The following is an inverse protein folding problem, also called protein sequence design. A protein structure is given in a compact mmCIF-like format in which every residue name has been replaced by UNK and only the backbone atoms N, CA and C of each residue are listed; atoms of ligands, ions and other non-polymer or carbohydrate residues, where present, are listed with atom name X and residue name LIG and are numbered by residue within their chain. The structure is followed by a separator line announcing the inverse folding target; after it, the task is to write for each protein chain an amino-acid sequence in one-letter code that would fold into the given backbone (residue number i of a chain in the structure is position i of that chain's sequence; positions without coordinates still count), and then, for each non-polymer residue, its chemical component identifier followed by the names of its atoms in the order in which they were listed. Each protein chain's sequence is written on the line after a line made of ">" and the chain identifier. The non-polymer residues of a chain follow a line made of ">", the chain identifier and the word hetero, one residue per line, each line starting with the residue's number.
data_IF_844267628738
#
_entry.id   IF_844267628738
#
_cell.length_a   1.000
_cell.length_b   1.000
_cell.length_c   1.000
_cell.angle_alpha   90.00
_cell.angle_beta   90.00
_cell.angle_gamma   90.00
#
_symmetry.space_group_name_H-M   'P 1'
#
loop_
_entity.id
_entity.type
_entity.pdbx_description
1 polymer ?
#
# COMPACT_ATOMS: atom_id res chain seq x y z
N UNK A 1 -22.90 -17.30 -23.12
CA UNK A 1 -22.67 -16.52 -24.28
C UNK A 1 -21.50 -15.04 -23.50
N UNK A 2 -20.32 -14.96 -23.86
CA UNK A 2 -19.63 -14.15 -23.20
C UNK A 2 -19.90 -12.87 -24.09
N UNK A 3 -19.21 -12.06 -22.98
CA UNK A 3 -19.51 -10.36 -23.01
C UNK A 3 -18.23 -10.22 -23.16
N UNK A 4 -17.33 -9.80 -24.41
CA UNK A 4 -16.42 -9.03 -24.77
C UNK A 4 -16.12 -7.95 -24.96
N UNK A 5 -15.85 -6.55 -23.88
CA UNK A 5 -15.23 -5.65 -24.13
C UNK A 5 -13.66 -5.23 -24.31
N UNK A 6 -14.03 -4.84 -25.61
CA UNK A 6 -12.38 -4.77 -26.16
C UNK A 6 -11.61 -3.38 -25.23
N UNK A 7 -12.08 -2.76 -25.08
CA UNK A 7 -11.76 -1.49 -24.60
C UNK A 7 -11.97 -1.70 -22.50
N UNK A 8 -11.94 -0.01 -21.89
CA UNK A 8 -12.55 -0.06 -20.57
C UNK A 8 -14.22 -0.47 -21.11
N UNK A 9 -14.50 -0.59 -19.42
CA UNK A 9 -16.01 -0.89 -19.34
C UNK A 9 -16.04 -0.04 -18.06
N UNK A 10 -17.25 1.25 -18.16
CA UNK A 10 -17.47 2.17 -17.26
C UNK A 10 -18.86 1.45 -16.58
N UNK A 11 -19.14 0.79 -15.41
CA UNK A 11 -20.51 1.05 -15.07
C UNK A 11 -21.06 1.98 -14.73
N UNK A 12 -22.24 2.28 -14.87
CA UNK A 12 -23.21 3.40 -14.74
C UNK A 12 -23.71 3.10 -13.72
N UNK A 13 -24.39 4.43 -12.86
CA UNK A 13 -25.45 4.14 -11.71
C UNK A 13 -26.33 3.20 -12.07
N UNK A 14 -27.31 2.46 -11.10
CA UNK A 14 -28.20 1.77 -11.36
C UNK A 14 -27.83 0.24 -11.58
N UNK A 15 -26.79 -0.03 -12.19
CA UNK A 15 -26.56 -1.31 -12.53
C UNK A 15 -25.79 -1.94 -10.95
N UNK A 16 -26.82 -3.23 -11.11
CA UNK A 16 -26.18 -3.93 -9.85
C UNK A 16 -25.73 -5.52 -10.48
N UNK A 17 -25.59 -5.74 -11.23
CA UNK A 17 -24.75 -7.16 -11.81
C UNK A 17 -24.35 -7.20 -13.29
N UNK A 18 -22.84 -7.63 -13.22
CA UNK A 18 -22.65 -8.06 -14.51
C UNK A 18 -22.79 -9.32 -15.08
N UNK A 19 -22.67 -9.49 -16.43
CA UNK A 19 -23.07 -10.52 -16.85
C UNK A 19 -21.90 -12.07 -16.35
N UNK A 20 -22.18 -12.56 -16.35
CA UNK A 20 -21.80 -13.83 -15.84
C UNK A 20 -20.37 -14.68 -16.31
N UNK A 21 -20.28 -14.47 -17.64
CA UNK A 21 -18.96 -14.53 -18.38
C UNK A 21 -18.64 -13.18 -18.97
N UNK A 22 -18.00 -12.47 -18.50
CA UNK A 22 -17.30 -10.72 -18.96
C UNK A 22 -16.05 -11.19 -19.15
N UNK A 23 -15.31 -10.51 -20.19
CA UNK A 23 -14.04 -10.11 -20.58
C UNK A 23 -14.00 -8.61 -20.84
N UNK A 24 -12.81 -7.83 -20.13
CA UNK A 24 -12.71 -6.67 -20.38
C UNK A 24 -11.05 -6.08 -20.38
N UNK A 25 -11.34 -5.81 -21.91
CA UNK A 25 -9.64 -5.83 -22.56
C UNK A 25 -8.73 -4.29 -22.19
N UNK A 26 -8.87 -3.48 -21.28
CA UNK A 26 -8.63 -2.89 -20.29
C UNK A 26 -8.99 -2.91 -18.99
N UNK A 27 -9.69 -1.29 -18.49
CA UNK A 27 -9.83 -1.18 -16.94
C UNK A 27 -11.52 -1.63 -16.78
N UNK A 28 -11.71 -2.22 -15.69
CA UNK A 28 -12.84 -1.72 -15.30
C UNK A 28 -13.32 -1.11 -14.14
N UNK A 29 -14.14 0.06 -14.22
CA UNK A 29 -14.47 0.80 -12.98
C UNK A 29 -16.03 0.68 -12.73
N UNK A 30 -16.08 0.20 -11.43
CA UNK A 30 -17.53 -0.09 -10.94
C UNK A 30 -17.26 0.86 -9.75
N UNK A 31 -17.11 1.77 -9.49
CA UNK A 31 -16.49 2.70 -7.68
C UNK A 31 -17.57 3.01 -7.97
N UNK A 32 -18.30 3.16 -6.65
CA UNK A 32 -19.97 4.01 -6.21
C UNK A 32 -20.93 3.06 -6.85
N UNK A 33 -20.78 2.21 -7.59
CA UNK A 33 -21.86 1.47 -8.23
C UNK A 33 -22.76 1.16 -7.17
N UNK A 34 -23.65 0.29 -7.63
CA UNK A 34 -24.45 -0.72 -6.59
C UNK A 34 -24.44 -1.90 -7.14
N UNK A 35 -22.86 -2.48 -7.60
CA UNK A 35 -22.47 -4.12 -7.68
C UNK A 35 -22.42 -4.89 -6.25
N UNK A 36 -22.86 -5.60 -6.09
CA UNK A 36 -22.51 -6.50 -4.94
C UNK A 36 -21.68 -7.53 -5.30
N UNK A 37 -21.68 -8.52 -6.47
CA UNK A 37 -20.82 -9.44 -7.01
C UNK A 37 -20.38 -9.13 -8.19
N UNK A 38 -19.18 -9.99 -8.25
CA UNK A 38 -17.97 -9.89 -9.61
C UNK A 38 -19.16 -11.30 -10.39
N UNK A 39 -18.68 -11.65 -11.35
CA UNK A 39 -18.69 -13.13 -11.71
C UNK A 39 -17.55 -13.82 -11.92
N UNK A 40 -17.95 -15.26 -11.61
CA UNK A 40 -16.62 -15.79 -11.00
C UNK A 40 -15.41 -16.18 -11.78
N UNK A 41 -15.71 -15.79 -13.21
CA UNK A 41 -14.48 -15.98 -14.49
C UNK A 41 -14.34 -14.45 -14.48
N UNK A 42 -14.50 -13.59 -14.05
CA UNK A 42 -13.77 -12.10 -14.38
C UNK A 42 -12.41 -11.98 -15.13
N UNK A 43 -12.00 -11.77 -16.15
CA UNK A 43 -11.05 -11.92 -16.41
C UNK A 43 -10.86 -9.77 -16.92
N UNK A 44 -9.90 -9.10 -16.32
CA UNK A 44 -9.76 -8.09 -16.69
C UNK A 44 -7.91 -8.06 -17.26
N UNK A 45 -7.98 -7.40 -18.51
CA UNK A 45 -6.57 -7.21 -19.32
C UNK A 45 -5.78 -5.76 -18.48
N UNK A 46 -6.43 -5.15 -17.78
CA UNK A 46 -6.29 -3.86 -17.41
C UNK A 46 -6.68 -3.95 -15.64
N UNK A 47 -6.38 -2.61 -15.34
CA UNK A 47 -6.93 -2.66 -13.30
C UNK A 47 -8.87 -2.53 -13.70
N UNK A 48 -8.87 -2.95 -12.08
CA UNK A 48 -10.15 -3.03 -11.49
C UNK A 48 -10.01 -1.93 -10.15
N UNK A 49 -10.78 -0.76 -11.03
CA UNK A 49 -10.99 0.15 -9.58
C UNK A 49 -12.84 -0.04 -9.19
N UNK A 50 -12.86 -0.66 -7.88
CA UNK A 50 -13.85 -0.83 -7.37
C UNK A 50 -14.17 0.13 -5.96
N UNK A 51 -13.71 1.08 -6.05
CA UNK A 51 -13.99 1.79 -4.93
C UNK A 51 -15.03 2.10 -4.00
N UNK A 52 -15.34 2.31 -2.89
CA UNK A 52 -16.44 2.27 -2.19
C UNK A 52 -17.95 1.70 -3.22
N UNK A 53 -18.01 0.12 -3.28
CA UNK A 53 -18.49 -0.40 -3.59
C UNK A 53 -19.62 -1.30 -2.92
N UNK A 54 -20.50 -1.88 -2.46
CA UNK A 54 -21.12 -2.92 -2.00
C UNK A 54 -20.63 -4.53 -2.18
N UNK A 55 -19.23 -4.59 -2.31
CA UNK A 55 -18.76 -6.24 -2.41
C UNK A 55 -18.05 -6.41 -1.00
N UNK A 56 -18.36 -8.00 -0.97
CA UNK A 56 -17.75 -8.33 0.01
C UNK A 56 -16.75 -9.49 0.05
N UNK A 57 -16.64 -10.08 -1.59
CA UNK A 57 -15.60 -10.72 -1.88
C UNK A 57 -15.11 -10.34 -3.33
N UNK A 58 -13.81 -10.92 -3.13
CA UNK A 58 -13.27 -10.63 -4.63
C UNK A 58 -13.66 -12.72 -5.37
N UNK A 59 -13.88 -12.80 -6.11
CA UNK A 59 -14.46 -13.77 -6.79
C UNK A 59 -13.00 -14.56 -7.16
N UNK A 60 -12.63 -16.41 -6.69
CA UNK A 60 -11.91 -16.70 -6.60
C UNK A 60 -10.63 -16.95 -8.19
N UNK A 61 -11.56 -17.05 -8.93
CA UNK A 61 -11.17 -16.91 -10.50
C UNK A 61 -10.73 -15.75 -11.03
N UNK A 62 -10.50 -14.57 -9.99
CA UNK A 62 -10.12 -13.42 -10.94
C UNK A 62 -8.94 -12.91 -11.17
N UNK A 63 -8.98 -12.74 -12.72
CA UNK A 63 -7.47 -12.04 -13.01
C UNK A 63 -7.60 -11.07 -13.15
N UNK A 64 -6.46 -9.91 -12.78
CA UNK A 64 -6.46 -8.56 -12.69
C UNK A 64 -4.82 -8.40 -13.36
N UNK A 65 -4.74 -7.59 -14.34
CA UNK A 65 -3.21 -7.56 -14.91
C UNK A 65 -2.29 -6.36 -14.43
N UNK A 66 -3.45 -6.07 -14.35
CA UNK A 66 -2.36 -3.98 -13.69
C UNK A 66 -2.49 -3.62 -12.55
N UNK A 67 -3.65 -3.08 -12.07
CA UNK A 67 -3.82 -2.73 -10.95
C UNK A 67 -5.17 -3.45 -9.96
N UNK A 68 -5.28 -3.21 -8.80
CA UNK A 68 -6.61 -3.50 -8.28
C UNK A 68 -6.91 -2.16 -6.92
N UNK A 69 -7.46 -1.75 -7.06
CA UNK A 69 -7.96 -0.65 -6.06
C UNK A 69 -9.47 -1.28 -5.53
N UNK A 70 -9.66 -1.78 -4.59
CA UNK A 70 -10.84 -1.98 -4.00
C UNK A 70 -10.97 -1.18 -2.43
N UNK A 71 -10.57 0.04 -2.46
CA UNK A 71 -10.76 0.78 -1.22
C UNK A 71 -12.03 0.90 -1.01
N UNK A 72 -12.27 1.14 0.94
CA UNK A 72 -13.67 1.40 1.27
C UNK A 72 -14.68 0.05 0.85
N UNK A 73 -14.00 -0.86 0.46
CA UNK A 73 -15.05 -2.21 0.24
C UNK A 73 -15.17 -3.00 2.13
N UNK A 74 -15.88 -3.61 1.79
CA UNK A 74 -16.60 -4.65 2.95
C UNK A 74 -15.65 -5.81 2.92
N UNK A 75 -14.57 -6.19 1.58
CA UNK A 75 -13.84 -6.95 1.56
C UNK A 75 -13.12 -7.51 2.75
N UNK A 76 -13.18 -8.83 3.48
CA UNK A 76 -12.27 -9.19 4.24
C UNK A 76 -11.14 -10.35 3.74
N UNK A 77 -10.81 -10.84 2.54
CA UNK A 77 -9.81 -11.84 2.18
C UNK A 77 -9.99 -11.55 0.76
N UNK A 78 -8.30 -11.52 0.75
CA UNK A 78 -8.07 -11.74 -1.05
C UNK A 78 -7.94 -13.12 -1.43
N UNK A 79 -8.56 -13.16 -2.41
CA UNK A 79 -8.60 -15.02 -3.09
C UNK A 79 -7.07 -15.39 -3.21
N UNK A 80 -6.89 -16.49 -3.19
CA UNK A 80 -5.53 -17.35 -2.72
C UNK A 80 -4.66 -17.66 -4.36
N UNK A 81 -5.41 -17.11 -5.14
CA UNK A 81 -4.49 -17.54 -6.94
C UNK A 81 -4.71 -16.07 -6.66
N UNK A 82 -5.38 -14.99 -6.76
CA UNK A 82 -5.09 -13.43 -6.85
C UNK A 82 -3.79 -13.23 -7.67
N UNK A 83 -3.86 -12.97 -8.73
CA UNK A 83 -2.68 -12.41 -9.42
C UNK A 83 -3.07 -10.83 -9.90
N UNK A 84 -1.98 -9.82 -9.27
CA UNK A 84 -1.85 -8.91 -9.30
C UNK A 84 -0.37 -8.16 -9.37
N UNK A 85 -0.22 -7.42 -10.71
CA UNK A 85 1.78 -7.49 -11.16
C UNK A 85 1.76 -6.24 -10.78
N UNK A 86 1.04 -5.23 -10.86
CA UNK A 86 1.62 -3.59 -10.40
C UNK A 86 1.12 -3.08 -9.05
N UNK A 87 0.30 -2.72 -8.76
CA UNK A 87 -0.35 -1.86 -7.73
C UNK A 87 -1.69 -2.78 -7.03
N UNK A 88 -1.76 -2.36 -5.24
CA UNK A 88 -2.83 -2.91 -4.96
C UNK A 88 -2.79 -1.55 -3.94
N UNK A 89 -4.53 -1.18 -3.87
CA UNK A 89 -4.59 -0.15 -3.12
C UNK A 89 -6.02 -0.90 -2.23
N UNK A 90 -5.71 -0.94 -1.36
CA UNK A 90 -6.69 -1.63 -0.14
C UNK A 90 -7.42 -1.03 0.93
N UNK A 91 -6.91 0.39 0.62
CA UNK A 91 -6.84 1.09 1.97
C UNK A 91 -8.39 1.41 2.30
N UNK A 92 -9.02 1.41 3.64
CA UNK A 92 -10.21 0.88 4.17
C UNK A 92 -11.32 -0.12 3.94
N UNK A 93 -9.85 -0.77 3.58
CA UNK A 93 -10.97 -2.27 3.02
C UNK A 93 -10.62 -3.22 4.90
N UNK A 94 -11.46 -4.38 4.62
CA UNK A 94 -11.10 -5.26 5.89
C UNK A 94 -10.77 -6.28 6.05
N UNK A 95 -9.58 -6.24 4.91
CA UNK A 95 -8.52 -7.24 4.71
C UNK A 95 -8.14 -7.13 6.21
N UNK A 96 -8.00 -8.87 6.13
CA UNK A 96 -6.55 -8.88 7.34
C UNK A 96 -5.54 -9.87 7.39
N UNK A 97 -5.38 -10.04 6.27
CA UNK A 97 -3.88 -10.78 5.70
C UNK A 97 -3.50 -10.34 4.09
N UNK A 98 -2.59 -10.10 3.94
CA UNK A 98 -1.60 -9.96 2.39
C UNK A 98 -1.21 -11.81 2.18
N UNK A 99 -0.77 -12.02 1.10
CA UNK A 99 -0.42 -12.98 0.78
C UNK A 99 1.67 -13.42 0.98
N UNK A 100 1.88 -14.28 1.19
CA UNK A 100 2.78 -14.43 2.23
C UNK A 100 4.60 -14.04 0.88
N UNK A 101 3.91 -14.07 -0.47
CA UNK A 101 5.44 -13.70 -1.37
C UNK A 101 4.86 -12.63 -2.38
N UNK A 102 4.19 -11.95 -1.57
CA UNK A 102 3.30 -10.79 -2.51
C UNK A 102 4.48 -9.40 -3.09
N UNK A 103 4.79 -9.78 -4.38
CA UNK A 103 5.40 -8.63 -5.19
C UNK A 103 4.56 -8.04 -6.01
N UNK A 104 4.65 -6.77 -5.73
CA UNK A 104 4.05 -5.37 -6.53
C UNK A 104 5.51 -4.68 -7.34
N UNK A 105 5.28 -4.56 -8.76
CA UNK A 105 5.86 -3.69 -9.54
C UNK A 105 5.70 -2.36 -9.49
N UNK A 106 4.62 -1.92 -8.32
CA UNK A 106 3.71 -0.13 -8.67
C UNK A 106 3.76 -0.11 -7.02
N UNK A 107 2.44 0.23 -5.95
CA UNK A 107 2.48 0.67 -4.95
C UNK A 107 1.55 -0.63 -4.17
N UNK A 108 2.05 -0.78 -2.48
CA UNK A 108 0.54 -1.43 -2.03
C UNK A 108 0.18 0.02 -1.33
N UNK A 109 -1.26 0.14 -1.08
CA UNK A 109 -1.67 1.02 0.39
C UNK A 109 -2.67 0.26 1.28
N UNK A 110 -2.24 0.26 2.31
CA UNK A 110 -3.17 -1.23 3.30
C UNK A 110 -3.70 0.21 4.44
N UNK A 111 -3.46 1.36 4.23
CA UNK A 111 -3.81 2.23 5.02
C UNK A 111 -5.24 2.32 6.35
N UNK A 112 -5.44 2.27 7.02
CA UNK A 112 -7.09 2.02 7.61
C UNK A 112 -7.17 0.32 7.53
N UNK A 113 -6.30 -0.30 7.11
CA UNK A 113 -7.23 -2.01 7.23
C UNK A 113 -6.44 -2.85 8.26
N UNK A 114 -7.76 -3.60 9.03
CA UNK A 114 -7.30 -4.25 10.08
C UNK A 114 -6.58 -5.40 9.90
N UNK A 115 -5.24 -5.33 9.14
CA UNK A 115 -3.74 -5.99 8.93
C UNK A 115 -3.39 -6.55 10.17
N UNK A 116 -2.66 -7.41 10.29
CA UNK A 116 -2.49 -8.03 11.55
C UNK A 116 -0.96 -8.28 11.37
N UNK A 117 -0.25 -8.12 10.16
CA UNK A 117 0.90 -8.18 10.02
C UNK A 117 1.47 -8.18 8.72
N UNK A 118 2.51 -7.66 8.25
CA UNK A 118 2.96 -7.68 7.06
C UNK A 118 4.08 -9.00 6.63
N UNK A 119 3.77 -9.42 5.37
CA UNK A 119 4.46 -10.75 4.69
C UNK A 119 6.10 -10.15 5.23
N UNK A 120 6.64 -11.61 5.61
CA UNK A 120 8.22 -11.48 5.42
C UNK A 120 8.81 -11.27 4.51
N UNK A 121 8.42 -11.61 3.54
CA UNK A 121 9.40 -11.10 1.75
C UNK A 121 8.43 -10.58 0.85
N UNK A 122 7.87 -9.39 1.96
CA UNK A 122 7.26 -8.06 0.97
C UNK A 122 8.30 -7.86 0.01
N UNK A 123 7.44 -7.68 -1.29
CA UNK A 123 8.20 -6.69 -2.00
C UNK A 123 7.57 -5.71 -2.72
N UNK A 124 7.83 -4.73 -2.72
CA UNK A 124 7.36 -3.30 -3.64
C UNK A 124 8.34 -2.29 -4.29
N UNK A 125 8.18 -2.47 -5.64
CA UNK A 125 9.15 -1.64 -6.02
C UNK A 125 8.86 -0.12 -5.82
N UNK A 126 7.70 0.79 -5.52
CA UNK A 126 8.08 1.61 -5.20
C UNK A 126 7.79 1.96 -3.84
N UNK A 127 6.29 2.19 -3.62
CA UNK A 127 5.80 2.83 -2.57
C UNK A 127 5.02 1.60 -1.77
N UNK A 128 5.43 1.81 -0.65
CA UNK A 128 4.66 0.89 0.30
C UNK A 128 3.67 2.11 1.52
N UNK A 129 2.51 2.02 1.21
CA UNK A 129 1.81 3.17 2.48
C UNK A 129 0.82 2.08 3.54
N UNK A 130 0.99 2.53 4.75
CA UNK A 130 0.77 1.90 5.62
C UNK A 130 1.02 3.09 7.31
N UNK A 131 -0.40 2.52 7.68
CA UNK A 131 -1.02 3.41 8.68
C UNK A 131 -2.62 3.09 9.16
N UNK A 132 -2.60 3.33 10.55
CA UNK A 132 -3.88 3.44 11.31
C UNK A 132 -4.25 1.29 11.19
N UNK A 133 -3.09 0.09 11.45
CA UNK A 133 -3.22 -0.72 10.91
C UNK A 133 -3.35 -1.50 12.27
N UNK A 134 -3.48 -2.85 12.14
CA UNK A 134 -3.03 -3.79 13.18
C UNK A 134 -1.50 -3.92 13.32
N UNK A 135 -0.70 -3.80 12.47
CA UNK A 135 0.32 -4.15 12.50
C UNK A 135 1.53 -3.49 13.44
N UNK A 136 1.79 -3.81 14.23
CA UNK A 136 2.82 -3.39 15.34
C UNK A 136 4.52 -3.26 14.79
N UNK A 137 4.90 -4.38 14.00
CA UNK A 137 6.20 -4.45 13.06
C UNK A 137 6.57 -4.43 11.97
N UNK A 138 7.56 -3.99 11.50
CA UNK A 138 7.80 -3.47 9.91
C UNK A 138 8.91 -5.11 9.67
N UNK A 139 8.87 -6.37 8.62
CA UNK A 139 9.62 -7.02 8.81
C UNK A 139 10.88 -6.84 8.40
N UNK A 140 11.96 -7.05 8.88
CA UNK A 140 13.41 -6.34 8.15
C UNK A 140 13.77 -6.88 6.95
N UNK A 141 13.10 -8.04 6.38
CA UNK A 141 13.27 -8.40 4.79
C UNK A 141 12.59 -7.43 3.84
N UNK A 142 11.56 -6.60 4.74
CA UNK A 142 10.76 -5.45 3.79
C UNK A 142 11.91 -5.00 2.60
N UNK A 143 11.42 -5.25 1.70
CA UNK A 143 12.05 -4.63 0.25
C UNK A 143 11.13 -2.94 -0.71
N UNK A 144 11.57 -2.54 -0.48
CA UNK A 144 10.48 -1.35 -0.99
C UNK A 144 11.48 0.35 -1.18
N UNK A 145 11.54 0.98 -2.33
CA UNK A 145 11.74 2.19 -2.52
C UNK A 145 11.87 3.06 -1.96
N UNK A 146 10.61 3.18 -1.16
CA UNK A 146 10.09 4.12 0.02
C UNK A 146 8.85 3.99 0.81
N UNK A 147 8.52 3.97 1.88
CA UNK A 147 7.11 3.69 2.82
C UNK A 147 6.87 5.05 3.29
N UNK A 148 5.91 5.20 3.38
CA UNK A 148 4.78 6.07 4.12
C UNK A 148 4.60 5.61 5.31
N UNK A 149 4.34 6.42 6.35
CA UNK A 149 3.96 5.78 7.39
C UNK A 149 2.77 6.95 7.97
N UNK A 150 1.58 6.73 7.92
CA UNK A 150 0.51 7.95 8.76
C UNK A 150 0.91 8.40 9.80
N UNK A 151 1.36 7.13 10.84
CA UNK A 151 1.87 7.36 12.26
C UNK A 151 2.98 6.36 12.49
N UNK A 152 4.36 6.77 12.44
CA UNK A 152 5.27 5.73 12.89
C UNK A 152 5.00 5.40 13.88
N UNK A 153 4.09 5.74 15.17
CA UNK A 153 4.71 5.61 16.38
C UNK A 153 3.85 4.38 16.66
N UNK A 154 3.10 4.14 15.80
CA UNK A 154 2.27 2.31 15.73
C UNK A 154 3.07 1.61 15.76
N UNK A 155 4.40 1.44 15.59
CA UNK A 155 5.56 0.59 15.04
C UNK A 155 6.24 0.54 16.28
N UNK A 156 6.57 -0.85 16.82
CA UNK A 156 7.53 -1.14 18.18
C UNK A 156 8.71 -1.13 17.57
N UNK A 157 9.51 -1.33 16.31
CA UNK A 157 10.36 -1.68 15.65
C UNK A 157 10.92 -0.28 14.60
N UNK A 158 10.59 1.01 14.86
CA UNK A 158 10.38 2.00 14.20
C UNK A 158 10.68 3.39 15.08
N UNK A 159 12.00 4.02 15.03
CA UNK A 159 11.92 5.09 16.19
C UNK A 159 11.48 6.82 15.39
N UNK A 160 11.37 7.49 15.55
CA UNK A 160 10.40 8.45 15.02
C UNK A 160 10.41 9.70 15.99
N UNK A 161 10.14 11.30 15.38
CA UNK A 161 10.33 12.10 15.83
C UNK A 161 9.01 12.94 15.07
N UNK A 162 8.22 13.58 15.58
CA UNK A 162 7.17 14.22 15.17
C UNK A 162 7.50 15.69 15.80
N UNK A 163 7.03 16.33 14.63
CA UNK A 163 7.38 17.54 14.67
C UNK A 163 6.30 19.39 14.40
N UNK A 164 5.16 18.37 14.17
CA UNK A 164 3.91 19.37 13.92
C UNK A 164 2.31 18.11 14.37
N UNK A 165 1.25 18.98 14.42
CA UNK A 165 0.50 18.63 14.73
C UNK A 165 0.12 17.48 13.17
N UNK A 166 0.61 17.72 11.84
CA UNK A 166 0.40 17.33 10.52
C UNK A 166 1.55 15.83 10.84
N UNK A 167 0.20 14.96 11.06
CA UNK A 167 0.73 13.69 10.93
C UNK A 167 1.76 13.32 9.90
N UNK A 168 2.18 13.90 8.93
CA UNK A 168 2.88 13.85 7.31
C UNK A 168 4.57 14.35 8.25
N UNK A 169 4.47 14.98 8.90
CA UNK A 169 5.61 15.73 9.31
C UNK A 169 6.36 15.16 10.49
N UNK A 170 6.78 14.43 10.10
CA UNK A 170 7.94 13.48 10.85
C UNK A 170 9.12 12.64 10.32
N UNK A 171 10.39 12.45 10.61
CA UNK A 171 11.37 12.00 10.64
C UNK A 171 11.14 10.40 11.33
N UNK A 172 11.13 9.21 10.56
CA UNK A 172 11.32 7.81 11.09
C UNK A 172 12.62 7.37 10.67
N UNK A 173 12.92 6.39 11.20
CA UNK A 173 13.83 5.34 10.85
C UNK A 173 13.54 3.57 11.62
N UNK A 174 13.87 3.31 10.41
CA UNK A 174 13.70 1.67 10.74
C UNK A 174 14.31 0.70 10.03
N UNK A 175 14.84 -0.41 10.59
CA UNK A 175 15.54 -1.73 9.76
C UNK A 175 15.23 -2.56 8.55
N UNK A 176 15.45 -2.14 7.39
CA UNK A 176 15.32 -3.24 6.12
C UNK A 176 16.17 -4.06 5.55
N UNK A 177 15.68 -4.50 4.39
CA UNK A 177 17.07 -5.53 3.87
C UNK A 177 17.97 -4.95 3.23
N UNK A 178 18.09 -3.09 3.06
CA UNK A 178 19.25 -2.90 2.59
C UNK A 178 19.69 -1.86 3.73
N UNK A 179 19.67 -2.54 5.24
CA UNK A 179 19.91 -1.81 6.31
C UNK A 179 19.18 -0.21 7.10
N UNK A 180 19.68 -0.07 7.61
CA UNK A 180 19.04 1.06 8.57
C UNK A 180 18.70 2.83 7.36
N UNK A 181 17.23 2.97 7.36
CA UNK A 181 16.73 3.75 6.59
C UNK A 181 15.91 5.06 7.44
N UNK A 182 15.97 6.30 6.63
CA UNK A 182 15.70 7.42 7.04
C UNK A 182 14.14 7.70 6.42
N UNK A 183 13.44 8.47 6.89
CA UNK A 183 12.57 9.38 6.07
C UNK A 183 11.85 10.67 6.56
N UNK A 184 11.58 11.44 5.83
CA UNK A 184 10.83 12.81 6.63
C UNK A 184 9.37 12.51 6.24
N UNK A 185 9.13 11.60 5.05
CA UNK A 185 7.10 11.48 4.22
C UNK A 185 7.81 11.97 3.01
N UNK A 186 9.02 13.05 2.37
CA UNK A 186 9.16 13.12 1.22
C UNK A 186 10.59 12.74 0.92
N UNK A 187 11.21 12.27 1.29
CA UNK A 187 13.05 11.51 1.25
C UNK A 187 12.79 10.19 1.87
N UNK A 188 13.50 9.25 1.22
CA UNK A 188 13.91 7.71 1.72
C UNK A 188 14.71 7.53 1.43
N UNK A 189 15.73 7.37 2.25
CA UNK A 189 17.14 6.69 1.72
C UNK A 189 18.13 6.33 2.84
N UNK A 190 19.18 5.51 3.13
CA UNK A 190 20.59 5.86 4.26
C UNK A 190 20.52 6.99 4.52
N UNK A 191 21.12 7.12 6.12
CA UNK A 191 21.14 8.45 6.36
C UNK A 191 22.13 9.21 6.67
N UNK A 192 22.87 8.71 5.27
CA UNK A 192 23.80 9.36 4.52
C UNK A 192 23.72 10.53 3.27
N UNK A 193 22.92 9.58 2.37
CA UNK A 193 21.92 9.72 1.54
C UNK A 193 20.75 11.23 1.70
N UNK A 194 20.10 10.62 3.23
CA UNK A 194 18.85 11.54 3.36
C UNK A 194 20.24 13.18 3.71
N UNK A 195 20.67 12.87 4.10
CA UNK A 195 21.53 14.40 5.10
C UNK A 195 21.66 14.97 3.66
N UNK A 196 22.09 14.25 2.98
CA UNK A 196 22.69 15.35 1.60
C UNK A 196 21.17 16.01 0.81
N UNK A 197 19.90 15.02 0.55
CA UNK A 197 19.21 15.17 0.11
C UNK A 197 18.22 16.34 1.62
N UNK A 198 18.45 16.80 2.15
CA UNK A 198 18.25 18.24 3.44
C UNK A 198 19.02 18.80 2.84
N UNK A 199 20.04 18.70 2.37
CA UNK A 199 20.84 19.83 1.68
C UNK A 199 20.68 20.59 0.73
N UNK A 200 20.59 19.96 -0.15
CA UNK A 200 20.21 20.19 -1.44
C UNK A 200 18.37 20.83 -1.40
N UNK A 201 17.79 20.41 -0.88
CA UNK A 201 16.43 20.50 -1.06
C UNK A 201 15.45 21.76 -0.25
N UNK A 202 16.06 21.58 1.24
CA UNK A 202 15.43 23.05 2.63
C UNK A 202 16.83 23.38 2.82
N UNK A 203 16.08 25.27 3.35
CA UNK A 203 16.74 25.57 4.15
C UNK A 203 17.63 25.81 5.17
N UNK A 204 19.00 26.29 5.13
CA UNK A 204 20.30 25.71 6.19
C UNK A 204 19.46 24.88 7.58
N UNK A 205 18.78 26.24 8.29
CA UNK A 205 17.88 25.63 9.22
C UNK A 205 17.10 24.39 9.69
N UNK A 206 16.06 24.62 8.45
CA UNK A 206 15.21 23.20 8.05
C UNK A 206 16.01 22.30 7.77
N UNK A 207 17.64 22.09 6.88
CA UNK A 207 18.09 21.14 6.86
C UNK A 207 18.98 20.03 8.42
N UNK A 208 19.44 21.16 8.68
CA UNK A 208 20.47 20.89 9.78
C UNK A 208 19.08 20.17 11.20
N UNK A 209 18.14 20.63 10.92
CA UNK A 209 16.84 20.27 11.96
C UNK A 209 16.72 19.03 11.33
N UNK A 210 16.26 18.39 10.41
CA UNK A 210 16.27 17.19 9.72
C UNK A 210 16.97 16.15 10.09
N UNK A 211 18.14 16.56 9.06
CA UNK A 211 19.59 15.85 10.28
C UNK A 211 19.81 15.15 11.53
N UNK A 212 19.60 16.39 12.23
CA UNK A 212 20.10 16.08 14.14
C UNK A 212 18.69 15.54 14.06
N UNK A 213 17.50 15.38 13.64
CA UNK A 213 16.58 14.31 14.10
C UNK A 213 17.13 13.37 13.66
N UNK A 214 17.17 12.60 12.06
CA UNK A 214 17.59 11.32 11.83
C UNK A 214 18.46 10.93 12.18
N UNK A 215 19.78 11.91 12.90
CA UNK A 215 20.76 11.04 13.37
C UNK A 215 20.35 10.39 15.07
N UNK A 216 19.57 11.33 15.49
CA UNK A 216 18.89 11.16 17.10
C UNK A 216 18.04 10.09 17.08
N UNK A 217 17.01 9.90 15.46
CA UNK A 217 16.45 8.39 15.80
C UNK A 217 17.27 6.84 15.44
N UNK A 218 17.82 7.06 14.53
CA UNK A 218 18.99 6.27 14.04
C UNK A 218 19.84 5.90 15.15
N UNK A 219 20.49 6.72 16.09
CA UNK A 219 21.41 5.72 17.20
C UNK A 219 20.51 5.30 18.10
N UNK A 220 19.16 5.93 18.32
CA UNK A 220 18.20 5.39 19.66
C UNK A 220 17.43 3.79 18.67
N UNK A 221 17.45 3.65 17.50
CA UNK A 221 17.01 2.53 17.06
C UNK A 221 18.28 1.29 16.48
N UNK A 222 19.44 1.56 16.81
CA UNK A 222 20.68 1.18 16.93
C UNK A 222 20.85 0.63 18.18
N UNK A 223 20.47 1.13 19.53
CA UNK A 223 20.28 0.17 20.67
C UNK A 223 19.36 -0.60 21.20
N UNK A 224 18.38 -1.02 20.24
CA UNK A 224 17.11 -1.56 20.34
C UNK A 224 17.67 -2.86 19.84
N UNK A 225 17.45 -3.78 20.71
CA UNK A 225 17.82 -4.94 20.87
C UNK A 225 16.45 -5.79 20.11
N UNK A 226 16.54 -5.49 18.86
CA UNK A 226 15.27 -6.08 18.24
C UNK A 226 15.95 -7.05 16.95
#
# INVERSE_FOLDING_TARGET
>A
MILTVKGSLHVGRGIRALPAALVVGKNLYISYSDIETLPDNLTINGSLLAISVKLKALPENLTVKDGLNISNTDITKLPSNLKVEHSMILAGSKITALPDNLHLKGILNVEKVPLQKLPENLRVEKWLIIGNTEVTTIPVSLSCCAIYMNNPLEFENVVSEVFSTDYMDHVFTLRTADGIRVSNGEYYGDPETFALMMIDNYNADEAEYYIASAKKCTTQLESMNI
#
